data_IF_171564738835
#
_entry.id   IF_171564738835
#
_cell.length_a   1.000
_cell.length_b   1.000
_cell.length_c   1.000
_cell.angle_alpha   90.00
_cell.angle_beta   90.00
_cell.angle_gamma   90.00
#
_symmetry.space_group_name_H-M   'P 1'
#
loop_
_entity.id
_entity.type
_entity.pdbx_description
1 polymer ?
#
# COMPACT_ATOMS: atom_id res chain seq x y z
N UNK A 1 1.09 21.06 13.90
CA UNK A 1 0.68 19.74 15.23
C UNK A 1 1.97 19.33 15.90
N UNK A 2 1.74 18.71 17.02
CA UNK A 2 3.09 17.77 17.67
C UNK A 2 1.95 17.26 18.36
N UNK A 3 2.01 15.95 18.39
CA UNK A 3 1.72 14.73 19.31
C UNK A 3 2.39 15.05 20.77
N UNK A 4 1.98 14.46 22.01
CA UNK A 4 2.83 14.07 23.23
C UNK A 4 3.98 12.98 23.01
N UNK A 5 5.05 13.09 23.17
CA UNK A 5 5.99 11.95 22.90
C UNK A 5 5.51 10.49 23.80
N UNK A 6 5.12 9.74 22.64
CA UNK A 6 4.93 8.30 23.65
C UNK A 6 6.15 7.30 23.25
N UNK A 7 6.83 7.48 22.14
CA UNK A 7 8.21 6.75 22.16
C UNK A 7 8.91 6.80 22.79
N UNK A 8 9.66 7.43 23.60
CA UNK A 8 10.11 7.61 24.85
C UNK A 8 9.87 6.78 25.78
N UNK A 9 8.34 7.01 26.30
CA UNK A 9 7.67 6.13 27.10
C UNK A 9 7.51 4.72 26.84
N UNK A 10 7.74 4.15 25.41
CA UNK A 10 7.28 3.16 25.01
C UNK A 10 9.20 2.11 24.81
N UNK A 11 10.11 3.27 24.62
CA UNK A 11 11.41 2.86 25.04
C UNK A 11 11.87 2.25 26.32
N UNK A 12 11.16 3.11 27.40
CA UNK A 12 11.30 2.60 28.86
C UNK A 12 10.88 1.49 29.40
N UNK A 13 9.73 1.30 28.85
CA UNK A 13 8.68 0.16 29.09
C UNK A 13 9.19 -1.34 28.39
N UNK A 14 9.58 -1.02 27.49
CA UNK A 14 10.07 -2.11 26.50
C UNK A 14 11.75 -2.11 26.21
N UNK A 15 12.40 -2.58 27.38
CA UNK A 15 13.99 -2.84 27.24
C UNK A 15 14.56 -3.73 26.12
N UNK A 16 13.87 -4.47 25.81
CA UNK A 16 14.45 -5.87 24.89
C UNK A 16 13.88 -4.85 23.20
N UNK A 17 13.44 -3.70 23.34
CA UNK A 17 12.97 -3.23 21.93
C UNK A 17 14.41 -2.89 21.09
N UNK A 18 14.73 -3.78 19.64
CA UNK A 18 15.72 -3.66 19.25
C UNK A 18 15.64 -2.53 17.98
N UNK A 19 13.99 -2.42 17.31
CA UNK A 19 14.37 -1.83 16.32
C UNK A 19 14.10 0.01 16.30
N UNK A 20 13.72 1.36 15.48
CA UNK A 20 13.98 2.30 15.71
C UNK A 20 13.05 2.47 15.79
N UNK A 21 13.00 4.00 16.55
CA UNK A 21 11.50 4.42 17.36
C UNK A 21 11.85 6.22 17.04
N UNK A 22 10.72 6.48 16.77
CA UNK A 22 11.11 8.14 16.69
C UNK A 22 9.64 9.06 17.08
N UNK A 23 9.60 9.86 17.76
CA UNK A 23 8.71 10.39 18.17
C UNK A 23 8.35 11.72 17.08
N UNK A 24 7.15 12.15 16.55
CA UNK A 24 6.59 13.24 15.65
C UNK A 24 7.36 13.20 14.05
N UNK A 25 7.41 11.77 13.70
CA UNK A 25 8.30 11.78 12.62
C UNK A 25 7.00 12.05 11.53
N UNK A 26 7.82 13.39 10.52
CA UNK A 26 7.24 13.53 9.17
C UNK A 26 6.83 12.20 8.44
N UNK A 27 4.98 12.09 8.39
CA UNK A 27 4.80 10.85 7.25
C UNK A 27 4.93 11.28 5.37
N UNK A 28 5.21 12.60 5.26
CA UNK A 28 5.11 13.51 3.77
C UNK A 28 5.97 12.41 3.08
N UNK A 29 7.22 11.98 3.71
CA UNK A 29 8.46 11.21 2.89
C UNK A 29 8.15 10.08 2.41
N UNK A 30 7.37 9.65 3.84
CA UNK A 30 6.68 8.09 3.21
C UNK A 30 5.30 7.65 2.31
N UNK A 31 4.86 8.71 2.08
CA UNK A 31 3.91 8.87 0.88
C UNK A 31 4.09 9.48 -0.62
N UNK A 32 3.25 8.36 -1.05
CA UNK A 32 3.98 8.64 -2.76
C UNK A 32 3.27 10.28 -3.55
N UNK A 33 1.92 11.04 -2.25
CA UNK A 33 1.90 12.06 -2.94
C UNK A 33 2.38 13.13 -2.53
N UNK A 34 3.78 13.33 -1.25
CA UNK A 34 4.26 14.20 -0.32
C UNK A 34 3.93 14.53 0.20
N UNK A 35 2.43 14.04 1.17
CA UNK A 35 1.71 14.94 1.65
C UNK A 35 1.32 14.04 3.24
N UNK A 36 1.08 14.73 4.20
CA UNK A 36 0.37 14.36 5.49
C UNK A 36 1.74 14.73 6.54
N UNK A 37 0.60 14.92 8.03
CA UNK A 37 1.91 14.88 9.62
C UNK A 37 2.43 14.08 10.17
N UNK A 38 2.86 14.00 11.07
CA UNK A 38 3.32 13.36 11.79
C UNK A 38 2.94 12.36 11.77
N UNK A 39 3.85 11.01 12.27
CA UNK A 39 3.43 10.07 13.02
C UNK A 39 3.95 10.10 14.37
N UNK A 40 2.80 10.17 15.20
CA UNK A 40 2.77 10.43 16.55
C UNK A 40 3.98 9.31 17.11
N UNK A 41 3.88 8.14 17.40
CA UNK A 41 5.54 7.27 17.22
C UNK A 41 5.45 6.77 15.36
N UNK A 42 6.75 6.81 15.29
CA UNK A 42 7.05 6.19 14.21
C UNK A 42 7.95 4.59 15.28
N UNK A 43 7.81 3.44 14.38
CA UNK A 43 8.25 2.06 14.98
C UNK A 43 9.00 0.94 14.05
N UNK A 44 9.75 0.91 13.48
CA UNK A 44 10.63 0.16 12.53
C UNK A 44 11.30 -1.10 12.88
N UNK A 45 10.47 -1.87 13.32
CA UNK A 45 11.19 -3.50 13.80
C UNK A 45 12.75 -3.58 13.03
N UNK A 46 13.46 -4.23 14.03
CA UNK A 46 14.62 -4.89 13.49
C UNK A 46 13.75 -6.66 12.67
N UNK A 47 13.29 -7.46 13.09
CA UNK A 47 12.88 -8.22 12.61
C UNK A 47 11.47 -9.18 13.14
N UNK A 48 11.28 -9.92 12.69
CA UNK A 48 9.47 -10.18 12.98
C UNK A 48 9.74 -10.73 14.63
N UNK A 49 11.04 -11.39 15.12
CA UNK A 49 10.74 -11.48 16.81
C UNK A 49 10.77 -10.19 17.42
N UNK A 50 11.08 -9.10 16.82
CA UNK A 50 10.98 -7.48 17.64
C UNK A 50 9.61 -6.75 17.25
N UNK A 51 8.66 -7.56 16.28
CA UNK A 51 7.76 -6.54 16.12
C UNK A 51 6.36 -7.70 16.80
N UNK A 52 6.42 -8.56 17.16
CA UNK A 52 6.13 -9.72 18.01
C UNK A 52 6.36 -8.86 19.54
N UNK A 53 7.64 -8.66 20.05
CA UNK A 53 7.80 -8.50 21.31
C UNK A 53 7.10 -6.87 21.70
N UNK A 54 7.21 -6.28 20.31
CA UNK A 54 6.63 -4.82 21.09
C UNK A 54 5.07 -5.10 20.40
N UNK A 55 4.38 -5.72 19.77
CA UNK A 55 2.93 -5.57 19.75
C UNK A 55 2.23 -6.48 21.28
N UNK A 56 3.30 -7.76 21.91
CA UNK A 56 2.96 -8.31 23.16
C UNK A 56 2.48 -7.28 24.06
N UNK A 57 3.71 -6.17 24.07
CA UNK A 57 3.78 -5.26 25.32
C UNK A 57 3.13 -3.91 25.07
N UNK A 58 2.74 -3.56 23.86
CA UNK A 58 2.26 -2.44 23.46
C UNK A 58 0.62 -2.36 24.06
N UNK A 59 0.10 -1.28 25.13
CA UNK A 59 -0.97 -1.35 25.47
C UNK A 59 -2.10 -1.06 24.40
N UNK A 60 -3.26 -1.96 24.98
CA UNK A 60 -3.94 -2.32 23.65
C UNK A 60 -5.05 -0.92 23.05
N UNK A 61 -5.15 0.03 24.11
CA UNK A 61 -5.58 1.92 23.80
C UNK A 61 -5.05 2.52 22.83
N UNK A 62 -3.60 1.74 22.47
CA UNK A 62 -2.56 2.71 21.36
C UNK A 62 -2.44 2.28 20.17
N UNK A 63 -3.63 2.76 19.04
CA UNK A 63 -3.52 2.27 17.32
C UNK A 63 -2.74 2.18 17.06
N UNK A 64 -2.64 1.36 16.69
CA UNK A 64 -1.40 1.02 15.82
C UNK A 64 -2.01 0.77 14.37
N UNK A 65 -1.03 1.86 13.20
CA UNK A 65 -1.04 1.88 11.91
C UNK A 65 -0.54 1.28 11.25
N UNK A 66 -0.10 0.20 10.10
CA UNK A 66 1.05 -0.13 9.17
C UNK A 66 0.89 0.80 7.69
N UNK A 67 2.13 1.18 7.55
CA UNK A 67 2.11 1.83 6.38
C UNK A 67 3.51 0.83 5.85
N UNK A 68 3.23 1.10 4.10
CA UNK A 68 4.74 0.14 3.17
C UNK A 68 4.93 1.21 2.45
N UNK A 69 4.90 1.43 1.59
CA UNK A 69 5.39 2.19 0.09
C UNK A 69 4.70 3.67 -0.09
N UNK A 70 3.79 3.96 1.45
CA UNK A 70 2.48 4.97 0.80
C UNK A 70 2.15 4.95 -0.81
N UNK A 71 2.29 4.02 -1.54
CA UNK A 71 1.90 4.32 -2.86
C UNK A 71 0.15 4.45 -3.39
N UNK A 72 -0.78 3.79 -1.85
CA UNK A 72 -1.97 4.14 -1.78
C UNK A 72 -2.57 4.57 -0.85
N UNK A 73 -2.02 5.74 -0.56
CA UNK A 73 -2.39 6.10 0.93
C UNK A 73 -2.11 7.87 1.16
N UNK A 74 -3.48 8.55 1.62
CA UNK A 74 -3.26 9.93 1.85
C UNK A 74 -3.63 10.10 3.38
N UNK A 75 -2.03 10.62 4.08
CA UNK A 75 -2.00 10.44 5.32
C UNK A 75 -2.30 12.06 5.56
N UNK A 76 -3.27 12.60 6.24
CA UNK A 76 -3.94 13.44 6.96
C UNK A 76 -2.88 14.57 7.37
N UNK A 77 -3.18 15.78 7.43
CA UNK A 77 -2.15 17.00 7.87
C UNK A 77 -1.84 17.07 9.44
N UNK A 78 -2.97 16.92 10.21
CA UNK A 78 -2.97 16.84 11.74
C UNK A 78 -2.09 15.39 12.22
N UNK A 79 -1.71 14.18 11.27
CA UNK A 79 -1.00 13.36 11.07
C UNK A 79 -1.51 12.35 12.32
N UNK A 80 -0.82 11.27 12.41
CA UNK A 80 -1.46 9.55 12.83
C UNK A 80 -1.32 9.57 14.55
N UNK A 81 -2.00 9.37 15.48
CA UNK A 81 -2.07 9.43 16.87
C UNK A 81 -1.56 7.77 16.79
N UNK A 82 -1.52 7.28 17.43
CA UNK A 82 -0.77 6.56 18.43
C UNK A 82 0.82 6.04 17.87
N UNK A 83 1.00 4.31 17.21
CA UNK A 83 2.13 4.06 16.53
C UNK A 83 1.75 4.27 15.23
N UNK A 84 2.63 4.63 14.43
CA UNK A 84 2.89 4.19 13.21
C UNK A 84 4.00 3.33 12.74
N UNK A 85 3.26 1.98 12.63
CA UNK A 85 4.48 0.89 12.21
C UNK A 85 4.90 0.33 10.35
N UNK A 86 6.36 0.86 10.36
CA UNK A 86 6.89 0.91 8.91
C UNK A 86 7.78 -0.68 8.45
N UNK A 87 7.57 -1.53 7.78
CA UNK A 87 8.50 -2.76 8.25
C UNK A 87 9.64 -2.14 6.97
N UNK A 88 10.85 -2.73 7.03
CA UNK A 88 11.99 -2.49 6.58
C UNK A 88 12.90 -3.35 6.65
N UNK A 89 14.25 -2.95 5.87
CA UNK A 89 15.48 -3.77 6.64
C UNK A 89 15.61 -4.99 5.55
N UNK A 90 16.50 -6.20 5.91
CA UNK A 90 16.82 -7.02 5.63
C UNK A 90 16.02 -8.21 5.80
N UNK A 91 15.30 -7.99 7.20
CA UNK A 91 14.40 -9.05 7.39
C UNK A 91 13.23 -8.91 6.94
N UNK A 92 12.83 -7.94 6.62
CA UNK A 92 11.26 -7.73 5.87
C UNK A 92 11.55 -7.59 4.12
N UNK A 93 12.35 -7.59 3.46
CA UNK A 93 13.11 -6.63 2.40
C UNK A 93 13.90 -7.93 1.94
N UNK A 94 13.77 -9.29 2.05
CA UNK A 94 14.16 -10.23 1.83
C UNK A 94 13.47 -11.06 0.28
N UNK A 95 13.98 -11.99 -0.77
CA UNK A 95 13.67 -12.63 -1.82
C UNK A 95 14.01 -13.70 -1.46
N UNK A 96 13.45 -15.05 -1.61
CA UNK A 96 13.90 -16.52 -1.69
C UNK A 96 13.50 -17.03 -2.45
N UNK A 97 13.90 -17.35 -3.66
CA UNK A 97 13.45 -18.84 -4.32
C UNK A 97 13.78 -20.53 -3.57
N UNK A 98 12.71 -21.29 -3.86
CA UNK A 98 12.77 -22.32 -2.99
C UNK A 98 12.38 -23.03 -4.19
N UNK A 99 12.43 -24.58 -4.22
CA UNK A 99 12.21 -25.78 -4.73
C UNK A 99 10.80 -25.55 -5.24
N UNK A 100 9.75 -26.37 -6.38
CA UNK A 100 8.97 -26.81 -6.96
C UNK A 100 8.48 -25.38 -7.39
N UNK A 101 8.93 -24.33 -7.86
CA UNK A 101 8.96 -22.54 -8.64
C UNK A 101 7.80 -21.60 -7.48
N UNK A 102 8.45 -22.26 -6.11
CA UNK A 102 8.07 -21.45 -5.14
C UNK A 102 9.08 -20.02 -4.76
N UNK A 103 8.37 -18.72 -4.26
CA UNK A 103 9.03 -17.38 -4.44
C UNK A 103 8.41 -17.08 -2.76
N UNK A 104 9.47 -16.92 -1.65
CA UNK A 104 9.01 -16.50 -0.13
C UNK A 104 9.47 -15.00 -0.68
N UNK A 105 8.89 -14.09 -0.50
CA UNK A 105 9.53 -12.57 -0.20
C UNK A 105 8.66 -12.22 1.10
N UNK A 106 9.61 -11.00 1.46
CA UNK A 106 9.11 -10.25 2.41
C UNK A 106 8.20 -9.49 2.07
N UNK A 107 7.47 -9.04 3.70
CA UNK A 107 6.26 -7.66 3.00
C UNK A 107 6.73 -6.06 2.65
N UNK A 108 7.91 -5.84 3.03
CA UNK A 108 8.38 -4.60 2.58
C UNK A 108 9.15 -4.61 1.34
N UNK A 109 9.23 -6.19 0.78
CA UNK A 109 9.39 -6.03 -0.79
C UNK A 109 8.60 -5.17 -1.72
N UNK A 110 9.22 -4.39 -2.53
CA UNK A 110 8.76 -3.74 -3.69
C UNK A 110 8.05 -5.06 -4.79
N UNK A 111 6.70 -4.65 -5.03
CA UNK A 111 5.65 -5.79 -5.97
C UNK A 111 6.79 -5.86 -7.44
N UNK A 112 7.03 -5.03 -7.75
CA UNK A 112 7.86 -5.01 -9.02
C UNK A 112 9.35 -5.63 -8.94
N UNK A 113 10.19 -5.87 -7.53
CA UNK A 113 11.08 -6.37 -7.49
C UNK A 113 10.69 -8.14 -7.05
N UNK A 114 9.63 -8.34 -6.55
CA UNK A 114 9.16 -9.84 -6.60
C UNK A 114 8.99 -9.88 -7.88
N UNK A 115 8.28 -9.32 -9.11
CA UNK A 115 7.76 -9.86 -10.20
C UNK A 115 9.43 -9.98 -11.25
N UNK A 116 10.32 -9.41 -10.77
CA UNK A 116 11.92 -9.29 -11.34
C UNK A 116 12.30 -10.48 -10.98
N UNK A 117 12.49 -10.85 -9.86
CA UNK A 117 13.40 -11.90 -9.42
C UNK A 117 12.55 -13.34 -9.80
N UNK A 118 11.19 -13.20 -9.80
CA UNK A 118 10.59 -14.50 -10.43
C UNK A 118 10.84 -14.41 -11.59
N UNK A 119 10.99 -13.54 -12.50
CA UNK A 119 11.20 -13.58 -14.20
C UNK A 119 12.78 -14.16 -14.13
N UNK A 120 13.59 -13.50 -13.35
CA UNK A 120 15.33 -13.33 -13.76
C UNK A 120 15.66 -15.68 -13.00
N UNK A 121 14.53 -15.78 -12.27
CA UNK A 121 14.54 -17.22 -12.03
C UNK A 121 13.30 -18.43 -13.19
N UNK A 122 13.04 -17.56 -13.77
CA UNK A 122 11.97 -18.66 -15.26
C UNK A 122 10.34 -19.19 -14.14
N UNK A 123 10.42 -18.57 -13.23
CA UNK A 123 9.36 -18.38 -12.98
C UNK A 123 8.07 -17.34 -13.00
N UNK A 124 7.41 -17.99 -14.19
CA UNK A 124 6.03 -17.72 -14.51
C UNK A 124 4.66 -17.11 -13.61
N UNK A 125 3.83 -16.84 -13.92
CA UNK A 125 2.64 -16.27 -13.08
C UNK A 125 2.53 -14.81 -12.21
N UNK A 126 3.81 -14.30 -12.31
CA UNK A 126 4.15 -13.32 -10.95
C UNK A 126 4.47 -11.93 -12.29
N UNK A 127 4.62 -12.27 -13.48
CA UNK A 127 4.50 -10.64 -14.14
C UNK A 127 3.77 -9.42 -13.99
N UNK A 128 2.46 -9.80 -13.31
CA UNK A 128 1.63 -8.68 -13.12
C UNK A 128 1.66 -8.19 -11.77
N UNK A 129 2.86 -8.46 -10.53
CA UNK A 129 3.01 -7.50 -9.86
C UNK A 129 3.76 -6.58 -10.17
N UNK A 130 4.63 -6.58 -11.94
CA UNK A 130 5.28 -5.50 -12.06
C UNK A 130 3.99 -4.07 -12.38
N UNK A 131 2.86 -4.34 -12.61
CA UNK A 131 1.94 -3.34 -12.56
C UNK A 131 1.67 -3.01 -11.47
N UNK A 132 2.03 -3.28 -10.65
CA UNK A 132 1.43 -2.63 -9.35
C UNK A 132 2.72 -1.62 -8.41
N UNK A 133 2.60 -0.88 -8.10
CA UNK A 133 3.34 -0.33 -7.55
C UNK A 133 3.19 0.34 -6.02
N UNK A 134 3.27 -0.70 -4.90
CA UNK A 134 3.06 -1.66 -3.42
C UNK A 134 4.42 -2.21 -3.67
N UNK A 135 4.26 -2.45 -2.36
CA UNK A 135 4.99 -3.98 -1.62
C UNK A 135 4.27 -5.00 -1.45
N UNK A 136 4.36 -6.46 -1.14
CA UNK A 136 3.95 -7.41 -0.85
C UNK A 136 2.64 -7.37 0.02
N UNK A 137 3.13 -6.52 1.33
CA UNK A 137 2.07 -6.14 2.05
C UNK A 137 1.16 -5.74 2.03
N UNK A 138 1.23 -4.84 1.17
CA UNK A 138 0.03 -3.33 0.23
C UNK A 138 -0.41 -4.65 -0.44
N UNK A 139 -0.10 -5.48 -1.37
CA UNK A 139 -0.61 -6.64 -1.90
C UNK A 139 -1.54 -7.79 -1.45
N UNK A 140 -1.31 -8.19 -0.05
CA UNK A 140 -1.60 -9.02 0.64
C UNK A 140 -2.88 -8.70 0.86
N UNK A 141 -2.85 -7.44 1.63
CA UNK A 141 -4.29 -6.77 2.28
C UNK A 141 -5.15 -6.07 1.17
N UNK A 142 -4.95 -5.81 -0.07
CA UNK A 142 -5.56 -5.35 -0.97
C UNK A 142 -6.50 -6.48 -1.94
N UNK A 143 -5.46 -7.84 -1.74
CA UNK A 143 -5.99 -8.50 -3.27
C UNK A 143 -5.27 -8.03 -4.06
N UNK A 144 -4.10 -7.09 -4.51
CA UNK A 144 -3.71 -6.07 -5.30
C UNK A 144 -3.60 -6.85 -6.82
N UNK A 145 -3.81 -6.57 -8.05
CA UNK A 145 -4.15 -7.04 -9.08
C UNK A 145 -3.91 -6.03 -10.01
N UNK A 146 -3.44 -6.50 -11.22
CA UNK A 146 -2.89 -5.74 -12.30
C UNK A 146 -2.63 -6.52 -13.62
N UNK A 147 -3.20 -5.91 -14.85
CA UNK A 147 -2.85 -6.82 -16.04
C UNK A 147 -3.62 -8.12 -16.10
N UNK A 148 -4.60 -8.71 -15.65
CA UNK A 148 -5.07 -10.00 -15.50
C UNK A 148 -4.85 -10.68 -14.61
N UNK A 149 -3.78 -10.46 -13.66
CA UNK A 149 -3.49 -10.82 -12.38
C UNK A 149 -3.91 -10.43 -10.85
N UNK A 150 -3.69 -10.90 -10.27
CA UNK A 150 -3.88 -10.69 -8.50
C UNK A 150 -3.24 -11.58 -8.10
N UNK A 151 -3.17 -11.24 -6.54
CA UNK A 151 -2.81 -11.98 -5.32
C UNK A 151 -3.19 -13.28 -4.90
N UNK A 152 -4.09 -13.41 -5.10
CA UNK A 152 -4.86 -14.66 -5.05
C UNK A 152 -4.67 -15.50 -5.82
N UNK A 153 -4.09 -15.31 -7.48
CA UNK A 153 -4.02 -16.62 -8.46
C UNK A 153 -2.35 -17.23 -7.79
N UNK A 154 -2.05 -16.19 -7.01
CA UNK A 154 -0.29 -16.72 -6.79
C UNK A 154 -0.23 -17.24 -5.50
N UNK A 155 -0.63 -16.43 -4.36
CA UNK A 155 -0.51 -16.80 -3.07
C UNK A 155 -0.51 -18.18 -2.73
N UNK A 156 0.00 -18.82 -2.05
CA UNK A 156 0.12 -20.48 -0.82
C UNK A 156 -0.34 -19.57 0.73
N UNK A 157 0.49 -18.93 0.57
CA UNK A 157 0.35 -18.75 2.25
C UNK A 157 0.61 -17.30 2.57
N UNK A 158 0.52 -16.73 3.78
CA UNK A 158 1.18 -15.20 4.30
C UNK A 158 1.16 -16.02 5.46
N UNK A 159 2.53 -14.72 6.37
CA UNK A 159 2.68 -15.02 7.66
C UNK A 159 2.91 -13.93 8.13
N UNK A 160 2.16 -13.42 9.31
CA UNK A 160 1.95 -12.61 10.00
C UNK A 160 2.63 -12.02 11.89
N UNK A 161 2.02 -10.76 12.34
CA UNK A 161 2.17 -11.13 13.86
C UNK A 161 0.43 -10.57 14.54
N UNK A 162 -0.08 -10.97 14.80
CA UNK A 162 -1.34 -10.60 15.59
C UNK A 162 -0.96 -9.60 16.51
N UNK A 163 -2.09 -8.57 17.24
CA UNK A 163 -2.12 -7.68 18.14
C UNK A 163 -1.37 -8.32 19.67
N UNK A 164 -1.72 -9.24 19.84
CA UNK A 164 -1.15 -9.96 20.94
C UNK A 164 0.49 -10.17 20.59
N UNK A 165 1.64 -10.52 19.55
CA UNK A 165 2.31 -10.52 19.38
C UNK A 165 2.66 -11.87 19.07
N UNK A 166 1.45 -12.71 18.50
CA UNK A 166 1.68 -13.88 18.30
C UNK A 166 2.27 -14.22 16.62
N UNK A 167 2.59 -14.75 16.48
CA UNK A 167 2.65 -15.25 14.95
C UNK A 167 2.25 -16.47 14.38
N UNK A 168 1.57 -15.92 13.02
CA UNK A 168 0.51 -17.08 12.57
C UNK A 168 0.76 -17.14 11.12
N UNK A 169 0.52 -18.44 10.28
CA UNK A 169 0.37 -18.73 8.98
C UNK A 169 -0.93 -18.45 8.32
N UNK A 170 -1.30 -17.83 7.51
CA UNK A 170 -2.65 -17.51 6.82
C UNK A 170 -2.72 -18.43 5.57
N UNK A 171 -3.43 -19.30 5.26
CA UNK A 171 -3.51 -20.02 3.99
C UNK A 171 -4.24 -19.05 2.71
N UNK A 172 -4.24 -19.23 1.72
CA UNK A 172 -4.64 -18.90 0.78
C UNK A 172 -6.45 -18.76 0.52
N UNK A 173 -7.04 -19.92 1.66
CA UNK A 173 -8.37 -19.93 2.11
C UNK A 173 -8.67 -19.08 3.03
N UNK A 174 -7.67 -18.77 4.09
CA UNK A 174 -7.83 -17.58 5.45
C UNK A 174 -7.72 -16.25 5.51
N UNK A 175 -7.18 -15.82 3.60
CA UNK A 175 -7.17 -14.52 3.57
C UNK A 175 -8.35 -14.10 3.22
N UNK A 176 -9.62 -14.69 2.42
CA UNK A 176 -10.73 -14.46 1.94
C UNK A 176 -10.66 -13.54 1.25
N UNK A 177 -10.01 -13.94 0.02
CA UNK A 177 -9.78 -12.69 -1.04
C UNK A 177 -10.97 -12.54 -1.77
N UNK A 178 -11.17 -11.10 -2.04
CA UNK A 178 -12.42 -10.46 -3.02
C UNK A 178 -11.81 -9.24 -3.65
N UNK A 179 -12.21 -8.68 -4.76
CA UNK A 179 -12.22 -7.50 -5.01
C UNK A 179 -11.49 -6.33 -4.22
N UNK A 180 -9.92 -5.86 -4.20
CA UNK A 180 -9.12 -5.34 -3.81
C UNK A 180 -9.82 -5.34 -1.93
N UNK A 181 -9.79 -6.25 -1.27
CA UNK A 181 -9.69 -6.81 -0.12
C UNK A 181 -9.33 -8.31 0.20
N UNK A 182 -9.33 -8.38 1.24
CA UNK A 182 -8.66 -9.42 2.46
C UNK A 182 -9.37 -9.43 3.61
N UNK A 183 -10.18 -10.72 3.91
CA UNK A 183 -10.89 -10.79 4.85
C UNK A 183 -9.72 -10.99 6.21
N UNK A 184 -8.36 -11.41 6.21
CA UNK A 184 -7.36 -11.31 7.15
C UNK A 184 -7.58 -10.37 8.09
N UNK A 185 -7.52 -10.68 9.34
CA UNK A 185 -7.82 -9.58 10.12
C UNK A 185 -7.19 -8.84 10.62
N UNK A 186 -7.79 -7.40 10.42
CA UNK A 186 -6.88 -5.81 10.50
C UNK A 186 -5.77 -5.64 11.43
N UNK A 187 -5.86 -6.37 12.70
CA UNK A 187 -4.52 -6.16 13.41
C UNK A 187 -3.67 -6.96 13.20
N UNK A 188 -3.45 -8.01 12.31
CA UNK A 188 -2.46 -8.79 11.54
C UNK A 188 -1.44 -8.03 11.25
N UNK A 189 -0.24 -8.14 11.41
CA UNK A 189 0.93 -7.43 10.34
C UNK A 189 1.29 -8.53 9.75
N UNK A 190 1.19 -8.56 8.50
CA UNK A 190 1.69 -9.64 7.62
C UNK A 190 3.44 -9.51 7.19
N UNK A 191 4.08 -10.49 7.66
CA UNK A 191 5.84 -10.26 7.72
C UNK A 191 6.52 -10.97 6.42
N UNK A 192 5.76 -11.75 6.06
CA UNK A 192 6.16 -12.88 4.73
C UNK A 192 4.70 -13.25 3.72
N UNK A 193 5.05 -13.09 2.58
CA UNK A 193 4.19 -13.75 1.69
C UNK A 193 4.84 -15.20 0.93
N UNK A 194 4.75 -16.27 0.89
CA UNK A 194 4.87 -17.83 -0.05
C UNK A 194 3.74 -17.59 -1.49
N UNK A 195 4.36 -17.50 -2.58
CA UNK A 195 3.89 -17.80 -3.74
C UNK A 195 4.23 -18.77 -4.82
N UNK A 196 3.23 -19.66 -5.11
CA UNK A 196 3.72 -20.24 -6.21
C UNK A 196 3.76 -19.56 -7.81
N UNK A 197 4.65 -19.92 -8.74
CA UNK A 197 4.67 -19.75 -9.86
C UNK A 197 4.88 -21.17 -10.74
N UNK A 198 5.05 -20.86 -11.86
CA UNK A 198 4.96 -22.02 -12.85
C UNK A 198 6.47 -22.16 -13.75
N UNK A 199 7.31 -22.86 -14.04
CA UNK A 199 8.25 -22.87 -15.26
C UNK A 199 7.40 -22.01 -16.33
N UNK A 200 9.04 -21.08 -16.77
CA UNK A 200 8.72 -20.72 -17.69
C UNK A 200 10.36 -20.07 -18.03
N UNK A 201 9.73 -19.35 -19.54
CA UNK A 201 11.28 -18.83 -20.20
C UNK A 201 11.51 -17.75 -19.46
N UNK A 202 12.72 -16.97 -19.16
CA UNK A 202 13.00 -15.64 -18.46
C UNK A 202 12.64 -14.52 -19.55
N UNK A 203 13.20 -14.84 -20.86
CA UNK A 203 13.49 -13.89 -21.67
C UNK A 203 11.52 -13.54 -22.12
N UNK A 204 10.60 -14.55 -22.52
CA UNK A 204 9.15 -14.20 -22.38
C UNK A 204 8.61 -13.11 -20.94
N UNK A 205 9.18 -13.90 -19.69
CA UNK A 205 8.26 -13.26 -18.88
C UNK A 205 9.03 -11.77 -18.71
N UNK A 206 10.14 -11.40 -18.85
CA UNK A 206 10.75 -9.89 -18.62
C UNK A 206 9.96 -9.21 -20.01
N UNK A 207 9.81 -10.03 -21.23
CA UNK A 207 9.20 -8.85 -22.44
C UNK A 207 7.33 -8.80 -22.25
N UNK A 208 7.33 -9.71 -21.04
CA UNK A 208 5.60 -9.10 -20.55
C UNK A 208 5.85 -8.03 -19.61
N UNK A 209 6.70 -8.14 -18.74
CA UNK A 209 7.17 -7.19 -17.95
C UNK A 209 7.18 -5.83 -18.14
N UNK A 210 7.72 -6.07 -19.26
CA UNK A 210 7.67 -5.21 -19.95
C UNK A 210 7.30 -4.18 -21.06
N UNK A 211 5.72 -4.94 -21.47
CA UNK A 211 4.76 -4.57 -22.02
C UNK A 211 3.78 -4.05 -21.04
N UNK A 212 3.84 -4.52 -19.85
CA UNK A 212 3.35 -4.09 -18.51
C UNK A 212 3.52 -2.55 -18.11
N UNK A 213 5.06 -2.32 -18.27
CA UNK A 213 5.63 -1.07 -17.69
C UNK A 213 5.22 0.21 -19.15
N UNK A 214 5.58 -0.10 -20.34
CA UNK A 214 4.80 0.90 -21.42
C UNK A 214 3.42 0.86 -20.91
N UNK A 215 2.83 -0.05 -20.90
CA UNK A 215 1.18 0.07 -20.70
C UNK A 215 1.15 1.17 -19.88
N UNK A 216 1.40 0.76 -18.59
CA UNK A 216 1.47 2.03 -18.00
C UNK A 216 2.58 3.70 -17.83
N UNK A 217 2.98 3.26 -18.75
CA UNK A 217 3.86 5.17 -18.73
C UNK A 217 2.86 5.69 -19.87
N UNK A 218 2.02 4.56 -20.81
CA UNK A 218 0.96 5.14 -21.98
C UNK A 218 -0.30 6.08 -21.48
N UNK A 219 -0.24 5.57 -20.17
CA UNK A 219 -2.03 5.49 -19.81
C UNK A 219 -2.05 6.05 -18.35
N UNK A 220 -0.77 6.25 -17.62
CA UNK A 220 -0.88 6.87 -15.98
C UNK A 220 0.49 8.07 -16.18
N UNK A 221 -0.16 8.65 -15.13
CA UNK A 221 0.89 9.60 -14.71
C UNK A 221 2.20 9.36 -13.57
N UNK A 222 2.37 7.87 -13.92
CA UNK A 222 3.96 7.35 -13.06
C UNK A 222 4.60 8.13 -12.60
N UNK A 223 5.27 9.16 -13.28
CA UNK A 223 6.47 10.63 -12.78
C UNK A 223 5.64 11.52 -11.98
N UNK A 224 4.46 11.50 -11.52
CA UNK A 224 3.52 12.32 -10.75
C UNK A 224 3.41 12.03 -9.39
N UNK A 225 3.62 12.89 -8.51
CA UNK A 225 3.14 12.72 -6.88
C UNK A 225 1.84 12.17 -7.11
N UNK A 226 1.40 11.37 -6.96
CA UNK A 226 -0.01 10.41 -6.60
C UNK A 226 0.11 9.06 -5.93
N UNK A 227 -1.33 8.79 -5.71
CA UNK A 227 -1.48 7.75 -4.67
C UNK A 227 -1.99 6.17 -5.72
N UNK A 228 -1.98 6.32 -7.12
CA UNK A 228 -2.47 5.57 -8.31
C UNK A 228 -4.05 5.69 -8.46
N UNK A 229 -4.99 5.16 -8.57
CA UNK A 229 -6.56 5.05 -8.58
C UNK A 229 -7.30 5.57 -7.50
N UNK A 230 -7.68 6.60 -7.70
CA UNK A 230 -8.47 7.25 -6.61
C UNK A 230 -9.82 6.68 -6.20
N UNK A 231 -10.15 5.88 -6.80
CA UNK A 231 -11.91 5.48 -7.09
C UNK A 231 -11.66 4.19 -7.55
N UNK A 232 -12.03 3.34 -6.64
CA UNK A 232 -12.65 1.83 -7.44
C UNK A 232 -13.71 1.77 -8.74
N UNK A 233 -13.27 0.66 -9.61
CA UNK A 233 -14.72 0.82 -10.55
C UNK A 233 -15.92 0.35 -10.38
N UNK A 234 -16.87 1.58 -10.53
CA UNK A 234 -18.34 1.46 -10.85
C UNK A 234 -18.83 0.56 -11.18
N UNK A 235 -18.54 -1.32 -11.60
CA UNK A 235 -19.26 -1.59 -11.72
C UNK A 235 -20.66 -1.65 -12.53
N UNK A 236 -20.89 -1.54 -14.17
CA UNK A 236 -20.39 -2.10 -14.77
C UNK A 236 -18.92 -0.84 -15.28
N UNK A 237 -18.86 0.07 -15.06
CA UNK A 237 -18.56 1.02 -15.72
C UNK A 237 -17.03 1.13 -15.01
N UNK A 238 -15.78 1.78 -16.15
CA UNK A 238 -14.72 2.22 -15.21
C UNK A 238 -14.55 3.78 -14.64
N UNK A 239 -14.06 4.20 -13.68
CA UNK A 239 -14.08 5.31 -12.85
C UNK A 239 -13.98 6.51 -13.64
N UNK A 240 -12.49 6.24 -14.33
CA UNK A 240 -12.28 7.23 -15.40
C UNK A 240 -13.05 7.86 -16.09
N UNK A 241 -14.09 7.09 -16.49
CA UNK A 241 -15.03 7.54 -17.95
C UNK A 241 -15.89 8.57 -17.37
N UNK A 242 -16.23 8.05 -15.63
CA UNK A 242 -17.74 8.71 -15.64
C UNK A 242 -16.90 10.12 -14.86
N UNK A 243 -15.79 9.78 -14.39
CA UNK A 243 -14.95 10.78 -13.65
C UNK A 243 -14.56 12.46 -15.02
N UNK A 244 -14.08 11.34 -16.42
CA UNK A 244 -14.09 12.32 -17.51
C UNK A 244 -15.33 13.15 -17.71
N UNK A 245 -16.25 12.21 -18.01
CA UNK A 245 -18.23 12.55 -18.46
C UNK A 245 -18.34 13.35 -17.68
N UNK A 246 -17.89 13.66 -16.41
CA UNK A 246 -18.45 14.99 -15.50
C UNK A 246 -17.73 15.86 -15.42
N UNK A 247 -16.81 16.15 -16.17
CA UNK A 247 -15.94 17.45 -16.76
C UNK A 247 -15.21 17.60 -15.56
N UNK A 248 -14.09 16.37 -14.93
CA UNK A 248 -13.50 16.48 -13.89
C UNK A 248 -11.90 16.20 -14.37
N UNK A 249 -11.80 16.34 -15.70
CA UNK A 249 -10.73 16.58 -16.15
C UNK A 249 -9.20 17.99 -16.11
N UNK A 250 -8.60 17.70 -15.87
CA UNK A 250 -8.05 18.62 -14.96
C UNK A 250 -8.30 19.85 -14.09
N UNK A 251 -9.45 19.28 -13.01
CA UNK A 251 -10.31 20.09 -12.08
C UNK A 251 -8.62 20.10 -10.51
N UNK A 252 -8.63 21.63 -10.51
CA UNK A 252 -7.89 21.99 -9.37
C UNK A 252 -8.21 22.52 -8.39
N UNK A 253 -7.74 22.18 -6.93
CA UNK A 253 -8.15 22.52 -5.29
C UNK A 253 -6.86 22.52 -4.62
N UNK A 254 -6.43 24.21 -4.45
CA UNK A 254 -5.20 24.44 -4.07
C UNK A 254 -4.08 23.98 -5.13
N UNK A 255 -2.98 23.10 -4.54
CA UNK A 255 -2.34 22.19 -5.51
C UNK A 255 -2.14 21.31 -5.61
N UNK A 256 -4.03 20.74 -5.47
CA UNK A 256 -3.70 19.23 -5.98
C UNK A 256 -4.85 19.71 -7.44
N UNK A 257 -4.53 18.43 -8.35
CA UNK A 257 -5.17 18.41 -9.65
C UNK A 257 -5.82 16.87 -10.14
N UNK A 258 -6.88 16.86 -10.38
CA UNK A 258 -7.49 15.59 -11.35
C UNK A 258 -6.23 15.47 -12.86
N UNK A 259 -5.61 14.76 -12.77
CA UNK A 259 -4.70 14.23 -14.14
C UNK A 259 -5.34 14.29 -15.29
N UNK A 260 -4.78 14.96 -15.98
CA UNK A 260 -5.12 15.08 -17.53
C UNK A 260 -4.73 13.92 -18.54
N UNK A 261 -4.20 13.30 -17.80
CA UNK A 261 -3.87 12.19 -18.59
C UNK A 261 -4.67 10.85 -18.33
N UNK A 262 -5.07 10.69 -16.77
CA UNK A 262 -5.99 9.73 -16.75
C UNK A 262 -7.20 10.60 -15.25
N UNK A 263 -8.10 10.59 -15.87
CA UNK A 263 -8.52 11.39 -15.05
C UNK A 263 -8.91 10.18 -13.52
N UNK A 264 -9.38 9.51 -13.09
CA UNK A 264 -9.06 8.14 -11.62
C UNK A 264 -7.45 8.67 -11.05
N UNK A 265 -6.44 9.41 -11.11
CA UNK A 265 -5.38 9.65 -10.71
C UNK A 265 -5.45 11.57 -10.07
N UNK A 266 -5.18 11.83 -8.83
CA UNK A 266 -4.98 13.17 -8.62
C UNK A 266 -3.37 13.10 -8.16
N UNK A 267 -3.02 14.39 -8.64
CA UNK A 267 -1.74 14.61 -8.63
C UNK A 267 -1.65 15.80 -7.46
N UNK A 268 -0.37 15.99 -6.71
CA UNK A 268 -0.04 16.83 -6.06
C UNK A 268 1.35 17.31 -7.31
N UNK A 269 0.92 18.93 -7.96
CA UNK A 269 1.53 19.57 -8.15
C UNK A 269 3.14 19.92 -7.62
N UNK A 270 2.56 20.39 -6.74
CA UNK A 270 4.31 20.89 -5.45
C UNK A 270 3.73 20.86 -4.20
N UNK A 271 3.06 21.98 -3.64
CA UNK A 271 2.61 21.78 -2.68
C UNK A 271 1.04 21.53 -2.07
N UNK A 272 0.16 20.70 -2.14
CA UNK A 272 -0.59 20.52 -2.11
C UNK A 272 -0.75 19.75 -0.64
N UNK A 273 -1.50 20.51 0.27
CA UNK A 273 -1.78 19.58 1.62
C UNK A 273 -3.06 17.94 1.19
N UNK A 274 -2.82 17.52 2.20
CA UNK A 274 -3.99 16.69 2.24
C UNK A 274 -5.07 16.82 2.26
N UNK A 275 -5.53 18.00 2.71
CA UNK A 275 -6.85 18.65 3.04
C UNK A 275 -7.41 18.89 1.37
N UNK A 276 -6.49 19.30 0.60
CA UNK A 276 -6.43 19.53 -0.61
C UNK A 276 -7.07 18.06 -1.85
N UNK A 277 -5.98 17.39 -1.51
CA UNK A 277 -6.02 15.93 -2.15
C UNK A 277 -7.62 15.59 -1.81
N UNK A 278 -7.74 15.51 -0.49
CA UNK A 278 -9.58 14.71 -0.30
C UNK A 278 -10.61 16.18 -0.61
N UNK A 279 -9.93 17.34 -0.44
CA UNK A 279 -11.28 17.86 -1.05
C UNK A 279 -11.66 17.98 -2.38
N UNK A 280 -10.47 17.64 -3.38
CA UNK A 280 -10.66 17.39 -4.76
C UNK A 280 -11.07 16.15 -5.28
N UNK A 281 -11.10 15.19 -4.15
CA UNK A 281 -11.84 13.80 -4.45
C UNK A 281 -13.03 13.85 -4.15
N UNK A 282 -13.70 14.37 -2.97
CA UNK A 282 -14.88 14.60 -2.37
C UNK A 282 -15.57 15.70 -4.07
N UNK A 283 -15.16 16.63 -4.46
CA UNK A 283 -15.69 17.37 -5.19
C UNK A 283 -15.70 17.15 -6.34
N UNK A 284 -14.91 15.75 -7.08
CA UNK A 284 -14.94 15.06 -7.94
C UNK A 284 -16.34 13.92 -7.97
N UNK A 285 -16.36 13.52 -6.44
CA UNK A 285 -17.46 12.37 -6.29
C UNK A 285 -18.82 12.76 -6.22
N UNK A 286 -18.78 14.19 -5.23
CA UNK A 286 -20.01 15.00 -5.85
C UNK A 286 -20.82 15.43 -7.59
N UNK A 287 -19.21 15.67 -8.02
CA UNK A 287 -19.94 15.85 -9.32
C UNK A 287 -20.39 14.88 -10.30
N UNK A 288 -19.68 13.64 -10.43
CA UNK A 288 -19.43 12.11 -11.20
C UNK A 288 -21.52 11.87 -10.48
N UNK A 289 -22.16 12.39 -9.29
CA UNK A 289 -23.16 11.87 -8.52
C UNK A 289 -24.34 12.71 -9.47
N UNK A 290 -23.90 13.99 -9.65
CA UNK A 290 -25.07 14.78 -9.90
C UNK A 290 -25.14 14.73 -11.21
N UNK A 291 -24.01 14.55 -11.97
CA UNK A 291 -24.26 14.35 -13.76
C UNK A 291 -24.88 12.93 -13.53
N UNK A 292 -24.03 11.38 -13.21
CA UNK A 292 -24.48 10.59 -13.60
C UNK A 292 -25.09 9.87 -12.75
N UNK A 293 -25.72 9.83 -11.38
CA UNK A 293 -26.38 9.10 -10.42
C UNK A 293 -25.20 8.59 -9.86
N UNK A 294 -24.05 8.14 -9.84
CA UNK A 294 -23.16 6.92 -9.42
C UNK A 294 -22.33 7.62 -8.54
N UNK A 295 -22.35 6.64 -7.78
CA UNK A 295 -21.48 6.93 -6.22
C UNK A 295 -20.23 6.50 -6.78
N UNK A 296 -18.87 6.99 -5.97
CA UNK A 296 -17.88 6.99 -6.30
C UNK A 296 -17.60 6.27 -5.19
N UNK A 297 -16.66 5.42 -5.03
CA UNK A 297 -16.11 4.90 -3.35
C UNK A 297 -14.88 5.07 -3.85
N UNK A 298 -13.93 5.73 -2.60
CA UNK A 298 -12.62 5.88 -2.38
C UNK A 298 -11.95 4.52 -2.45
N UNK A 299 -10.58 4.27 -3.04
CA UNK A 299 -9.66 2.91 -3.36
C UNK A 299 -8.45 3.15 -2.58
N UNK A 300 -8.04 4.87 -2.67
CA UNK A 300 -6.87 5.39 -1.67
C UNK A 300 -7.33 5.02 -0.27
N UNK A 301 -6.47 5.01 0.41
CA UNK A 301 -6.84 4.53 2.07
C UNK A 301 -6.50 6.22 2.48
N UNK A 302 -7.42 6.33 3.51
CA UNK A 302 -6.87 7.85 4.38
C UNK A 302 -6.96 7.33 5.49
N UNK A 303 -5.99 7.81 5.83
CA UNK A 303 -5.19 7.47 7.62
C UNK A 303 -5.24 9.27 8.31
N UNK A 304 -5.28 8.82 9.80
CA UNK A 304 -4.77 10.37 10.39
C UNK A 304 -6.00 11.03 10.95
N UNK A 305 -5.96 12.42 11.52
CA UNK A 305 -6.61 13.35 11.95
C UNK A 305 -6.61 14.44 10.88
N UNK A 306 -7.46 15.27 10.67
CA UNK A 306 -7.49 16.41 9.69
C UNK A 306 -6.46 17.25 10.55
N UNK A 307 -6.27 18.35 9.97
CA UNK A 307 -4.77 19.20 10.46
C UNK A 307 -5.58 20.44 11.14
#
# INVERSE_FOLDING_TARGET
MSFPDIASALAADMPDLRGRRAANQPLAPYTWFRVGGPAQALFSPADEADLAYFLAHLPREIPVTVIGLGSNLIVRDGGVPGVVIRLGGKAFGEIELLPDNRLRAGTAVPDMKAARAAAEAGLDGLAFLRGIPGSIGGALRMNAGAHGGETTDVLIEARGVDRAGVIRNFTHSDMGFSYRHSEAPEDVIFTSALFQGRPGDPAAIMAEMDRITAAREASQPIREKTGGSTFANPKPQSAWKVIDAAGCRGLVMGDAQVSEMHCNFLINRGQASAADIEGLGEEVRRRVLAHSGVELRWEIRRIGVAG
#
